data_IF_789838983262
#
_entry.id   IF_789838983262
#
_cell.length_a   1.000
_cell.length_b   1.000
_cell.length_c   1.000
_cell.angle_alpha   90.00
_cell.angle_beta   90.00
_cell.angle_gamma   90.00
#
_symmetry.space_group_name_H-M   'P 1'
#
loop_
_entity.id
_entity.type
_entity.pdbx_description
1 polymer ?
#
# COMPACT_ATOMS: atom_id res chain seq x y z
N UNK A 1 5.13 -5.92 7.96
CA UNK A 1 4.68 -6.71 6.93
C UNK A 1 4.05 -5.90 6.09
N UNK A 2 3.40 -6.86 5.31
CA UNK A 2 2.48 -6.39 4.37
C UNK A 2 1.47 -7.46 3.75
N UNK A 3 -0.09 -6.65 3.77
CA UNK A 3 -1.32 -7.20 3.51
C UNK A 3 -1.50 -6.63 1.71
N UNK A 4 -2.10 -7.59 0.46
CA UNK A 4 -2.86 -6.68 -0.48
C UNK A 4 -4.06 -7.13 -0.19
N UNK A 5 -4.68 -5.74 -0.51
CA UNK A 5 -6.16 -5.68 0.23
C UNK A 5 -6.90 -6.08 -0.78
N UNK A 6 -6.93 -5.84 -2.25
CA UNK A 6 -7.69 -5.96 -3.35
C UNK A 6 -6.81 -7.31 -4.21
N UNK A 7 -5.97 -8.29 -3.66
CA UNK A 7 -5.63 -9.24 -4.54
C UNK A 7 -5.07 -10.31 -3.79
N UNK A 8 -5.57 -11.54 -4.02
CA UNK A 8 -5.20 -13.35 -3.55
C UNK A 8 -4.11 -13.13 -4.03
N UNK A 9 -3.22 -13.91 -3.51
CA UNK A 9 -1.85 -14.74 -4.19
C UNK A 9 -1.51 -15.96 -3.54
N UNK A 10 -1.46 -16.88 -4.50
CA UNK A 10 -1.46 -18.73 -4.70
C UNK A 10 0.04 -19.09 -3.95
N UNK A 11 0.67 -18.06 -3.25
CA UNK A 11 1.44 -18.59 -2.22
C UNK A 11 1.59 -18.45 -1.37
N UNK A 12 0.29 -17.67 -0.45
CA UNK A 12 -0.03 -17.30 0.80
C UNK A 12 -0.50 -18.60 1.55
N UNK A 13 -0.25 -18.19 3.01
CA UNK A 13 -1.12 -19.53 3.50
C UNK A 13 -2.20 -19.72 3.49
N UNK A 14 -3.26 -18.34 3.01
CA UNK A 14 -4.90 -18.98 3.11
C UNK A 14 -5.14 -19.41 2.20
N UNK A 15 -4.07 -19.72 0.60
CA UNK A 15 -4.73 -20.34 -0.60
C UNK A 15 -4.41 -21.76 -0.20
N UNK A 16 -6.29 -22.33 -0.60
CA UNK A 16 -6.15 -23.30 -0.23
C UNK A 16 -6.27 -25.07 -1.63
N UNK A 17 -5.58 -25.73 -1.54
CA UNK A 17 -5.25 -26.29 -2.85
C UNK A 17 -6.22 -26.66 -3.69
N UNK A 18 -7.76 -26.42 -3.36
CA UNK A 18 -8.63 -26.97 -3.99
C UNK A 18 -9.50 -25.41 -5.34
N UNK A 19 -8.53 -24.27 -4.90
CA UNK A 19 -8.52 -23.03 -5.61
C UNK A 19 -7.59 -23.37 -6.50
N UNK A 20 -6.81 -23.87 -6.42
CA UNK A 20 -6.06 -24.26 -8.29
C UNK A 20 -6.73 -25.16 -9.06
N UNK A 21 -7.74 -25.38 -8.95
CA UNK A 21 -8.77 -26.01 -9.68
C UNK A 21 -10.60 -25.08 -9.79
N UNK A 22 -10.92 -24.84 -8.58
CA UNK A 22 -11.92 -24.35 -8.28
C UNK A 22 -12.18 -22.73 -7.78
N UNK A 23 -11.68 -21.99 -8.44
CA UNK A 23 -11.79 -20.90 -8.06
C UNK A 23 -13.14 -20.08 -6.71
N UNK A 24 -12.72 -19.91 -5.60
CA UNK A 24 -14.18 -18.95 -4.33
C UNK A 24 -14.64 -18.12 -5.88
N UNK A 25 -16.01 -17.99 -5.30
CA UNK A 25 -16.68 -16.45 -5.88
C UNK A 25 -15.93 -15.17 -5.85
N UNK A 26 -15.73 -15.10 -4.56
CA UNK A 26 -15.03 -13.40 -4.35
C UNK A 26 -13.71 -13.06 -5.55
N UNK A 27 -12.69 -14.39 -5.90
CA UNK A 27 -11.89 -14.13 -7.09
C UNK A 27 -13.03 -14.10 -8.58
N UNK A 28 -12.38 -13.23 -8.81
CA UNK A 28 -12.90 -12.43 -10.10
C UNK A 28 -12.50 -13.36 -11.70
N UNK A 29 -10.56 -12.90 -11.59
CA UNK A 29 -9.75 -13.40 -12.59
C UNK A 29 -8.39 -13.38 -12.23
N UNK A 30 -7.66 -13.98 -12.71
CA UNK A 30 -5.74 -14.24 -12.63
C UNK A 30 -5.24 -13.08 -13.46
N UNK A 31 -4.44 -12.80 -12.42
CA UNK A 31 -3.48 -10.86 -13.07
C UNK A 31 -2.56 -11.72 -14.26
N UNK A 32 -2.05 -10.48 -14.96
CA UNK A 32 -0.90 -11.14 -15.72
C UNK A 32 0.17 -12.31 -15.24
N UNK A 33 0.37 -11.61 -13.66
CA UNK A 33 1.27 -12.60 -12.94
C UNK A 33 0.59 -14.22 -12.76
N UNK A 34 1.44 -14.47 -13.19
CA UNK A 34 1.13 -16.27 -12.59
C UNK A 34 0.51 -16.53 -11.27
N UNK A 35 0.66 -15.60 -9.81
CA UNK A 35 0.20 -15.96 -8.70
C UNK A 35 -0.39 -15.07 -8.09
N UNK A 36 -1.04 -14.27 -8.82
CA UNK A 36 -1.97 -13.02 -8.05
C UNK A 36 -3.71 -13.06 -8.63
N UNK A 37 -4.21 -12.87 -8.06
CA UNK A 37 -6.09 -12.96 -8.50
C UNK A 37 -6.40 -11.57 -7.86
N UNK A 38 -7.46 -10.61 -8.80
CA UNK A 38 -8.28 -9.91 -8.75
C UNK A 38 -9.64 -10.75 -7.74
N UNK A 39 -9.87 -9.68 -6.42
CA UNK A 39 -10.97 -10.16 -5.34
C UNK A 39 -11.82 -9.28 -4.77
N UNK A 40 -13.21 -9.92 -5.54
CA UNK A 40 -14.02 -9.04 -4.86
C UNK A 40 -14.19 -8.11 -3.25
N UNK A 41 -12.97 -7.55 -3.16
CA UNK A 41 -12.51 -7.07 -1.46
C UNK A 41 -13.26 -6.98 -0.80
N UNK A 42 -14.70 -6.39 -1.35
CA UNK A 42 -15.63 -5.60 -0.34
C UNK A 42 -16.95 -7.41 0.29
N UNK A 43 -16.57 -8.96 -0.35
CA UNK A 43 -17.11 -9.71 -0.30
C UNK A 43 -16.46 -10.41 1.71
N UNK A 44 -17.80 -10.69 2.38
CA UNK A 44 -17.24 -11.40 3.55
C UNK A 44 -16.18 -12.32 3.61
N UNK A 45 -16.33 -13.39 2.63
CA UNK A 45 -15.16 -14.48 2.29
C UNK A 45 -13.95 -14.09 2.89
N UNK A 46 -13.58 -12.92 2.20
CA UNK A 46 -12.48 -12.05 1.92
C UNK A 46 -12.12 -11.53 2.70
N UNK A 47 -13.05 -10.59 3.92
CA UNK A 47 -12.91 -9.64 4.87
C UNK A 47 -12.28 -11.14 6.11
N UNK A 48 -13.22 -12.33 6.10
CA UNK A 48 -12.98 -13.63 6.79
C UNK A 48 -11.28 -13.99 7.07
N UNK A 49 -10.79 -13.65 5.23
CA UNK A 49 -9.74 -14.30 5.32
C UNK A 49 -8.35 -13.32 5.67
N UNK A 50 -8.46 -11.78 5.87
CA UNK A 50 -7.69 -10.93 6.60
C UNK A 50 -7.52 -10.39 7.64
N UNK A 51 -9.44 -10.07 7.89
CA UNK A 51 -9.37 -9.86 9.63
C UNK A 51 -10.55 -10.17 10.17
N UNK A 52 -11.78 -10.63 10.05
CA UNK A 52 -12.73 -10.80 10.69
C UNK A 52 -12.60 -12.15 10.93
N UNK A 53 -12.10 -13.34 10.75
CA UNK A 53 -12.20 -15.50 10.76
C UNK A 53 -11.27 -15.02 11.75
N UNK A 54 -11.42 -16.52 12.13
CA UNK A 54 -10.43 -17.09 12.61
C UNK A 54 -9.18 -17.35 12.33
N UNK A 55 -7.51 -17.47 12.57
CA UNK A 55 -6.44 -17.54 12.32
C UNK A 55 -6.71 -16.59 10.93
N UNK A 56 -7.29 -15.68 11.18
CA UNK A 56 -7.00 -14.45 10.04
C UNK A 56 -5.51 -13.71 9.45
N UNK A 57 -5.28 -13.13 8.72
CA UNK A 57 -3.76 -12.79 7.96
C UNK A 57 -3.58 -11.82 8.98
N UNK A 58 -4.01 -10.76 9.38
CA UNK A 58 -3.83 -9.76 10.57
C UNK A 58 -3.20 -10.55 12.01
N UNK A 59 -3.95 -11.43 12.59
CA UNK A 59 -3.84 -12.48 13.68
C UNK A 59 -2.29 -12.72 13.54
N UNK A 60 -2.17 -13.51 12.14
CA UNK A 60 -1.06 -14.12 11.95
C UNK A 60 0.07 -13.45 11.89
N UNK A 61 -0.06 -12.34 11.17
CA UNK A 61 1.14 -11.38 11.35
C UNK A 61 1.77 -10.54 12.32
N UNK A 62 0.67 -10.06 13.31
CA UNK A 62 0.87 -9.22 14.45
C UNK A 62 1.30 -10.57 16.00
N UNK A 63 0.92 -11.98 15.61
CA UNK A 63 1.22 -13.15 16.17
C UNK A 63 3.16 -13.96 16.01
N UNK A 64 3.36 -13.02 15.07
CA UNK A 64 4.28 -13.56 14.52
C UNK A 64 5.51 -12.01 14.85
N UNK A 65 5.20 -11.38 15.77
CA UNK A 65 5.27 -10.07 16.39
C UNK A 65 6.19 -8.92 15.25
N UNK A 66 5.11 -8.85 14.20
CA UNK A 66 5.52 -7.30 13.14
C UNK A 66 4.58 -6.29 14.18
N UNK A 67 5.41 -5.54 14.18
CA UNK A 67 4.68 -4.16 14.86
C UNK A 67 4.13 -3.37 13.91
N UNK A 68 3.91 -4.03 12.66
CA UNK A 68 3.08 -3.33 11.58
C UNK A 68 2.71 -3.74 10.56
N UNK A 69 1.42 -3.09 9.97
CA UNK A 69 1.15 -3.63 8.25
C UNK A 69 1.00 -2.90 7.23
N UNK A 70 1.89 -2.77 6.24
CA UNK A 70 1.85 -2.29 5.04
C UNK A 70 0.30 -2.16 4.38
N UNK A 71 -1.14 -1.86 4.01
CA UNK A 71 -1.81 -2.03 3.18
C UNK A 71 -1.72 -1.78 2.13
N UNK A 72 -1.37 -2.63 1.30
CA UNK A 72 -1.39 -2.60 -0.42
C UNK A 72 -2.61 -2.17 -0.91
N UNK A 73 -2.43 -1.62 -1.76
CA UNK A 73 -3.82 -1.45 -2.83
C UNK A 73 -2.95 -1.38 -4.20
N UNK A 74 -3.47 -2.96 -5.17
CA UNK A 74 -1.89 -3.20 -6.28
C UNK A 74 -2.81 -2.83 -7.15
N UNK A 75 -3.75 -2.44 -7.70
CA UNK A 75 -4.70 -2.10 -9.22
C UNK A 75 -6.43 -2.39 -8.82
N UNK A 76 -6.83 -1.54 -8.51
CA UNK A 76 -8.73 -1.73 -7.95
C UNK A 76 -9.02 -1.89 -9.59
N UNK A 77 -9.44 -3.12 -10.12
CA UNK A 77 -10.33 -3.72 -10.92
C UNK A 77 -11.35 -2.60 -10.87
N UNK A 78 -11.36 -1.46 -11.63
CA UNK A 78 -13.05 -0.40 -11.81
C UNK A 78 -13.84 -1.55 -12.51
N UNK A 79 -14.62 -2.47 -11.91
CA UNK A 79 -15.62 -2.87 -11.81
C UNK A 79 -17.12 -2.15 -11.67
N UNK A 80 -17.00 -1.09 -12.42
CA UNK A 80 -17.68 -0.31 -12.96
C UNK A 80 -19.19 -0.72 -13.98
N UNK A 81 -19.90 -1.39 -13.31
CA UNK A 81 -20.89 -1.84 -14.28
C UNK A 81 -21.99 -1.82 -12.77
N UNK A 82 -22.43 -0.56 -12.51
CA UNK A 82 -23.76 -0.16 -12.01
C UNK A 82 -23.92 0.09 -10.70
N UNK A 83 -23.27 -1.35 -10.01
CA UNK A 83 -24.43 -1.54 -8.89
C UNK A 83 -23.31 -0.95 -7.67
N UNK A 84 -22.06 -1.15 -7.64
CA UNK A 84 -21.10 -1.12 -6.42
C UNK A 84 -20.41 0.28 -6.56
N UNK A 85 -20.54 1.13 -5.59
CA UNK A 85 -19.37 2.23 -5.37
C UNK A 85 -17.58 1.50 -4.24
N UNK A 86 -16.93 1.00 -5.95
CA UNK A 86 -15.81 -0.03 -5.05
C UNK A 86 -14.87 0.96 -4.47
N UNK A 87 -14.86 2.36 -4.80
CA UNK A 87 -13.87 3.32 -4.00
C UNK A 87 -14.00 3.54 -2.73
N UNK A 88 -15.83 3.20 -2.25
CA UNK A 88 -16.27 3.48 -0.67
C UNK A 88 -16.17 2.43 -0.38
N UNK A 89 -16.40 1.06 -0.83
CA UNK A 89 -16.26 -0.16 -0.37
C UNK A 89 -13.97 -0.40 0.02
N UNK A 90 -13.57 0.17 -0.78
CA UNK A 90 -12.50 -0.26 -0.64
C UNK A 90 -11.71 1.29 1.15
N UNK A 91 -12.29 2.17 1.38
CA UNK A 91 -12.21 3.27 2.18
C UNK A 91 -12.90 2.48 3.00
N UNK A 92 -13.99 1.61 3.31
CA UNK A 92 -15.05 1.04 4.12
C UNK A 92 -13.50 -0.42 5.06
N UNK A 93 -12.94 -1.12 3.92
CA UNK A 93 -11.97 -2.28 3.95
C UNK A 93 -10.64 -2.05 4.82
N UNK A 94 -10.00 -0.41 4.33
CA UNK A 94 -9.19 0.16 4.77
C UNK A 94 -9.43 0.57 6.60
N UNK A 95 -10.57 0.93 6.62
CA UNK A 95 -10.80 1.35 8.27
C UNK A 95 -10.75 0.56 8.78
N UNK A 96 -11.71 -0.25 8.20
CA UNK A 96 -12.19 -1.75 9.42
C UNK A 96 -10.61 -2.83 9.39
N UNK A 97 -10.11 -2.89 8.73
CA UNK A 97 -8.72 -3.23 8.77
C UNK A 97 -8.03 -2.99 9.86
N UNK A 98 -7.53 -1.30 9.50
CA UNK A 98 -6.92 -0.79 10.50
C UNK A 98 -7.36 -0.50 11.91
N UNK A 99 -8.56 -0.34 12.35
CA UNK A 99 -9.30 -0.69 13.28
C UNK A 99 -8.80 -2.39 14.10
N UNK A 100 -8.98 -3.51 13.34
CA UNK A 100 -9.07 -4.69 14.18
C UNK A 100 -7.51 -4.43 14.09
N UNK A 101 -6.53 -4.09 13.51
CA UNK A 101 -5.07 -4.54 13.61
C UNK A 101 -4.85 -3.19 14.65
N UNK A 102 -5.29 -2.43 15.35
CA UNK A 102 -5.00 -1.44 16.23
C UNK A 102 -6.16 -2.00 17.98
N UNK A 103 -7.15 -3.06 17.85
CA UNK A 103 -7.42 -3.65 18.26
C UNK A 103 -6.69 -4.71 18.93
N UNK A 104 -6.25 -5.14 18.27
CA UNK A 104 -4.95 -6.46 18.53
C UNK A 104 -3.78 -6.11 19.26
N UNK A 105 -3.18 -4.95 18.30
CA UNK A 105 -2.09 -4.54 19.02
C UNK A 105 -2.36 -2.55 18.86
N UNK A 106 -2.43 -2.24 19.94
CA UNK A 106 -2.83 -0.55 19.57
C UNK A 106 -1.52 0.38 19.27
N UNK A 107 -0.63 -0.73 19.55
CA UNK A 107 0.80 0.17 19.32
C UNK A 107 1.24 0.11 17.57
N UNK A 108 0.96 -0.58 17.24
CA UNK A 108 1.36 -1.33 15.52
C UNK A 108 0.73 -0.47 14.89
N UNK A 109 1.46 -0.32 13.74
CA UNK A 109 1.63 1.10 12.64
C UNK A 109 0.98 0.43 11.58
N UNK A 110 -0.07 1.43 10.78
CA UNK A 110 -0.84 1.07 9.71
C UNK A 110 -0.58 2.02 8.52
N UNK A 111 0.15 1.43 7.49
CA UNK A 111 0.75 2.60 6.56
C UNK A 111 -0.54 2.05 5.37
N UNK A 112 -0.76 3.59 4.72
CA UNK A 112 -1.57 2.86 3.55
C UNK A 112 -0.65 3.08 2.37
N UNK A 113 -0.26 2.08 1.07
CA UNK A 113 0.76 1.94 -0.15
C UNK A 113 0.05 1.76 -1.20
N UNK A 114 0.52 3.37 -1.66
CA UNK A 114 0.45 3.43 -3.08
C UNK A 114 -1.02 4.50 -3.41
N UNK A 115 -2.50 3.86 -3.36
CA UNK A 115 -3.25 4.43 -3.55
C UNK A 115 -3.78 5.35 -2.42
N UNK A 116 -2.53 6.34 -2.42
CA UNK A 116 -2.40 7.46 -1.47
C UNK A 116 -3.60 8.97 -1.93
N UNK A 117 -4.55 8.61 -2.54
CA UNK A 117 -5.38 9.86 -2.96
C UNK A 117 -6.99 9.03 -2.04
N UNK A 118 -7.05 8.13 -0.75
CA UNK A 118 -7.83 7.66 -0.45
C UNK A 118 -7.22 8.01 1.02
N UNK A 119 -6.34 8.49 1.19
CA UNK A 119 -5.60 9.53 3.02
C UNK A 119 -6.64 10.87 2.27
N UNK A 120 -7.01 11.49 1.64
CA UNK A 120 -7.99 12.49 1.13
C UNK A 120 -9.07 12.54 2.35
N UNK A 121 -9.45 10.78 2.23
CA UNK A 121 -10.86 10.89 3.23
C UNK A 121 -10.65 10.74 4.46
N UNK A 122 -10.99 11.54 5.42
CA UNK A 122 -10.74 11.62 7.00
C UNK A 122 -10.93 10.42 7.86
N UNK A 123 -12.06 9.45 7.33
CA UNK A 123 -12.28 7.93 7.56
C UNK A 123 -10.67 7.92 7.65
N UNK A 124 -10.10 7.21 6.41
CA UNK A 124 -9.10 6.61 6.87
C UNK A 124 -7.45 7.74 6.86
N UNK A 125 -7.38 8.57 6.94
CA UNK A 125 -6.34 9.41 7.56
C UNK A 125 -6.15 9.48 9.33
N UNK A 126 -7.64 9.38 9.40
CA UNK A 126 -7.68 9.05 11.25
C UNK A 126 -7.05 7.70 11.72
N UNK A 127 -6.91 6.60 10.67
CA UNK A 127 -6.99 4.91 11.16
C UNK A 127 -5.73 4.70 10.81
N UNK A 128 -5.01 5.66 10.05
CA UNK A 128 -3.56 5.00 9.29
C UNK A 128 -2.41 5.96 10.66
N UNK A 129 -1.71 5.47 10.15
CA UNK A 129 -0.12 6.06 10.57
C UNK A 129 0.92 6.83 9.80
N UNK A 130 0.50 6.53 8.19
CA UNK A 130 1.49 7.06 7.50
C UNK A 130 0.87 6.58 6.11
N UNK A 131 1.56 6.98 5.16
CA UNK A 131 0.99 6.43 3.76
C UNK A 131 2.72 5.98 2.98
N UNK A 132 2.66 5.32 1.86
CA UNK A 132 4.01 4.62 1.69
C UNK A 132 3.89 4.91 -0.30
N UNK A 133 4.53 5.62 -0.37
CA UNK A 133 4.53 6.10 -2.14
C UNK A 133 5.62 5.76 -3.10
N UNK A 134 5.37 4.68 -3.83
CA UNK A 134 6.44 4.22 -4.73
C UNK A 134 6.61 5.16 -5.81
N UNK A 135 7.76 5.63 -6.77
CA UNK A 135 7.98 6.47 -7.92
C UNK A 135 7.15 7.43 -7.67
N UNK A 136 7.42 8.41 -6.76
CA UNK A 136 6.76 9.82 -6.64
C UNK A 136 7.30 10.67 -7.82
N UNK A 137 8.61 11.20 -8.19
CA UNK A 137 9.27 11.95 -8.74
C UNK A 137 9.82 11.07 -10.18
N UNK A 138 9.83 9.92 -9.86
CA UNK A 138 10.58 8.97 -11.45
C UNK A 138 9.48 7.68 -11.43
N UNK A 139 10.24 7.32 -12.55
CA UNK A 139 9.22 5.91 -13.10
C UNK A 139 10.00 5.34 -13.67
N UNK A 140 11.01 4.05 -13.66
CA UNK A 140 11.92 3.55 -14.29
C UNK A 140 12.78 4.18 -14.99
N UNK A 141 13.19 5.03 -13.91
CA UNK A 141 14.36 5.82 -14.49
C UNK A 141 13.89 8.01 -14.98
N UNK A 142 12.66 7.39 -15.50
CA UNK A 142 11.84 8.89 -16.04
C UNK A 142 11.60 9.75 -14.97
N UNK A 143 12.01 11.09 -15.60
CA UNK A 143 10.65 11.81 -14.59
C UNK A 143 9.60 12.02 -15.11
N UNK A 144 9.03 11.37 -13.81
CA UNK A 144 7.20 11.70 -13.75
C UNK A 144 6.54 13.08 -14.53
N UNK A 145 5.51 13.57 -15.36
CA UNK A 145 4.92 14.55 -15.47
C UNK A 145 4.61 15.30 -14.22
N UNK A 146 5.02 17.08 -14.27
CA UNK A 146 4.62 17.78 -13.58
C UNK A 146 3.47 17.81 -12.58
N UNK A 147 2.30 17.65 -13.67
CA UNK A 147 0.73 17.74 -13.01
C UNK A 147 0.89 16.85 -12.47
N UNK A 148 1.13 15.71 -12.25
CA UNK A 148 0.86 13.80 -11.67
C UNK A 148 1.62 13.85 -10.56
N UNK A 149 2.75 14.52 -10.24
CA UNK A 149 3.99 14.69 -9.21
C UNK A 149 3.19 15.87 -8.55
N UNK A 150 2.57 16.93 -8.40
CA UNK A 150 2.32 17.78 -8.16
C UNK A 150 0.76 17.46 -7.24
N UNK A 151 0.00 17.07 -8.34
CA UNK A 151 -1.50 16.20 -6.98
C UNK A 151 -0.91 15.20 -6.38
N UNK A 152 0.24 13.79 -6.38
CA UNK A 152 0.51 13.67 -5.40
C UNK A 152 0.99 14.18 -4.24
N UNK A 153 2.23 15.48 -4.40
CA UNK A 153 2.66 16.11 -3.66
C UNK A 153 1.56 16.87 -2.56
N UNK A 154 0.44 17.45 -3.09
CA UNK A 154 -0.80 17.77 -2.70
C UNK A 154 -1.44 16.91 -2.00
N UNK A 155 -1.56 15.95 -2.26
CA UNK A 155 -2.11 15.11 -1.08
C UNK A 155 -0.84 14.70 -0.15
N UNK A 156 0.29 14.21 -0.17
CA UNK A 156 1.45 14.07 0.41
C UNK A 156 1.74 15.01 1.58
N UNK A 157 1.91 16.09 1.48
CA UNK A 157 1.57 17.21 2.30
C UNK A 157 0.58 17.56 3.17
N UNK A 158 -0.50 17.29 2.82
CA UNK A 158 -1.73 17.17 3.99
C UNK A 158 -1.74 15.71 4.59
N UNK A 159 -0.84 14.74 4.75
CA UNK A 159 -0.28 13.59 5.23
C UNK A 159 0.74 14.26 6.71
N UNK A 160 1.72 15.07 5.75
CA UNK A 160 2.36 15.04 6.84
C UNK A 160 2.20 16.62 7.95
N UNK A 161 1.07 17.62 6.94
CA UNK A 161 0.23 18.43 8.27
C UNK A 161 -0.60 17.65 9.31
N UNK A 162 -1.07 16.58 8.89
CA UNK A 162 -1.79 15.96 9.62
C UNK A 162 -0.89 15.18 10.58
N UNK A 163 0.19 15.42 11.10
CA UNK A 163 1.36 14.90 11.28
C UNK A 163 1.45 13.34 11.23
N UNK A 164 1.21 12.51 10.07
CA UNK A 164 1.76 11.24 9.87
C UNK A 164 2.52 10.70 8.89
N UNK A 165 2.93 9.79 8.73
CA UNK A 165 4.46 9.23 8.48
C UNK A 165 4.12 9.42 6.82
N UNK A 166 5.24 10.10 5.88
CA UNK A 166 4.80 10.08 4.72
C UNK A 166 6.27 9.20 4.20
N UNK A 167 6.61 7.86 3.78
CA UNK A 167 7.83 7.28 3.04
C UNK A 167 7.14 7.53 1.50
N UNK A 168 8.50 8.10 0.77
CA UNK A 168 8.57 7.86 -0.28
C UNK A 168 9.75 7.17 -1.04
N UNK A 169 9.50 6.01 -1.84
CA UNK A 169 10.24 5.30 -2.59
C UNK A 169 10.91 5.18 -4.14
N UNK A 170 11.35 4.93 -4.58
CA UNK A 170 12.64 5.55 -5.74
C UNK A 170 13.76 4.28 -6.04
N UNK A 171 13.53 3.76 -7.70
CA UNK A 171 14.06 2.81 -8.07
C UNK A 171 15.23 3.99 -8.91
N UNK A 172 15.86 4.71 -8.53
CA UNK A 172 16.77 5.28 -8.79
C UNK A 172 18.25 5.21 -8.65
N UNK A 173 19.24 5.31 -9.69
CA UNK A 173 20.23 5.01 -9.81
C UNK A 173 21.51 6.05 -10.08
N UNK A 174 21.08 6.98 -10.69
CA UNK A 174 21.74 8.11 -11.30
C UNK A 174 22.09 9.23 -10.30
N UNK A 175 23.86 9.42 -9.86
CA UNK A 175 23.97 10.07 -8.36
C UNK A 175 22.82 11.57 -8.62
N UNK A 176 22.58 12.45 -9.81
CA UNK A 176 22.05 13.62 -9.97
C UNK A 176 20.66 13.38 -9.28
N UNK A 177 20.02 12.08 -10.01
CA UNK A 177 18.54 11.61 -9.68
C UNK A 177 18.43 11.69 -8.12
N UNK A 178 19.23 10.52 -7.32
CA UNK A 178 19.76 10.22 -6.36
C UNK A 178 19.85 12.03 -5.06
N UNK A 179 20.52 12.83 -5.87
CA UNK A 179 20.21 14.16 -5.11
C UNK A 179 19.04 14.80 -5.06
N UNK A 180 18.73 15.14 -6.04
CA UNK A 180 17.25 15.88 -6.44
C UNK A 180 16.49 15.07 -5.53
N UNK A 181 15.94 13.50 -5.47
CA UNK A 181 15.29 13.03 -4.86
C UNK A 181 15.63 13.18 -3.31
N UNK A 182 17.14 12.89 -2.53
CA UNK A 182 16.63 13.48 -1.33
C UNK A 182 16.81 14.85 -1.28
N UNK A 183 17.19 15.93 -2.10
CA UNK A 183 17.07 16.95 -1.65
C UNK A 183 15.24 17.47 -1.61
N UNK A 184 14.52 16.99 -2.47
CA UNK A 184 13.11 17.20 -2.62
C UNK A 184 12.34 16.74 -1.03
N UNK A 185 12.54 15.01 -0.55
CA UNK A 185 11.77 14.69 0.36
C UNK A 185 12.58 15.42 1.60
N UNK A 186 13.70 16.08 1.78
CA UNK A 186 14.42 16.46 3.20
C UNK A 186 13.63 17.81 3.02
N UNK A 187 13.54 18.67 2.25
CA UNK A 187 12.83 20.05 2.17
C UNK A 187 11.07 19.60 2.47
N UNK A 188 10.71 18.79 2.24
CA UNK A 188 9.08 18.20 2.83
C UNK A 188 9.13 17.44 3.77
N UNK A 189 9.77 16.86 5.01
CA UNK A 189 10.12 15.82 6.07
C UNK A 189 8.98 14.34 5.26
N UNK A 190 9.54 14.04 4.14
CA UNK A 190 9.20 12.82 3.64
C UNK A 190 10.33 12.25 4.21
N UNK A 191 10.15 10.43 4.54
CA UNK A 191 10.91 9.66 4.53
C UNK A 191 11.69 9.23 3.31
N UNK A 192 13.15 9.20 2.38
CA UNK A 192 13.04 8.30 1.42
C UNK A 192 13.62 7.47 1.50
N UNK A 193 13.18 6.47 0.81
CA UNK A 193 13.80 5.34 0.57
C UNK A 193 13.89 4.94 -0.93
N UNK A 194 15.42 3.93 -1.68
CA UNK A 194 15.93 3.57 -2.69
C UNK A 194 16.00 2.50 -3.16
N UNK A 195 15.38 2.17 -4.07
CA UNK A 195 14.69 0.09 -3.96
C UNK A 195 16.34 -0.36 -4.79
N UNK A 196 16.81 0.13 -5.88
CA UNK A 196 17.83 -0.67 -6.71
C UNK A 196 18.75 0.67 -7.17
N UNK A 197 20.01 -0.06 -6.66
CA UNK A 197 21.42 -0.07 -6.37
C UNK A 197 21.95 0.23 -4.80
N UNK A 198 22.50 -0.71 -4.63
CA UNK A 198 23.31 -0.82 -3.40
C UNK A 198 24.53 -0.12 -3.80
N UNK A 199 25.08 0.77 -4.79
CA UNK A 199 25.67 1.43 -4.19
C UNK A 199 25.54 2.65 -3.17
N UNK A 200 25.74 1.86 -2.04
CA UNK A 200 25.67 2.94 -0.98
C UNK A 200 26.81 3.94 -0.67
N UNK A 201 27.41 3.89 -1.92
CA UNK A 201 28.09 5.70 -2.07
C UNK A 201 27.70 6.28 -2.76
N UNK A 202 26.99 5.74 -3.64
CA UNK A 202 26.56 6.98 -4.51
C UNK A 202 25.04 7.89 -3.48
N UNK A 203 24.34 6.77 -2.95
CA UNK A 203 23.38 7.02 -1.67
C UNK A 203 23.93 7.80 -0.72
N UNK A 204 25.32 7.71 -0.42
CA UNK A 204 25.38 8.70 0.70
C UNK A 204 25.99 10.09 0.26
N UNK A 205 26.66 10.08 -1.02
CA UNK A 205 27.36 11.02 -1.52
C UNK A 205 25.87 12.01 -2.10
N UNK A 206 24.62 11.53 -2.20
CA UNK A 206 24.00 12.13 -3.15
C UNK A 206 22.56 12.77 -1.96
N UNK A 207 22.88 12.10 -1.03
CA UNK A 207 22.40 12.28 0.58
C UNK A 207 22.69 13.57 1.51
N UNK A 208 24.05 13.60 1.67
CA UNK A 208 24.82 14.07 2.03
C UNK A 208 24.86 15.26 1.97
#
# INVERSE_FOLDING_TARGET
>A
SYITLDTAQSYRFYWKDEWNTTLPDFIIDKKSNNSDYNVKYWEEAWKNILYKGKDNYVEKLLSLGFDGIDLIVSKEKNLQSGEIDTRQKMIDLITEVAVEIKKINPHAQVYLHNKIDLAEEERVLNVIDGVVKESLLFSDGVKRPENEIKKDIDILDKVVKAKKIVLVSESISQKNEIKEFCTFTAIRRYIPHIEKGDDIENVKKGCS
#
